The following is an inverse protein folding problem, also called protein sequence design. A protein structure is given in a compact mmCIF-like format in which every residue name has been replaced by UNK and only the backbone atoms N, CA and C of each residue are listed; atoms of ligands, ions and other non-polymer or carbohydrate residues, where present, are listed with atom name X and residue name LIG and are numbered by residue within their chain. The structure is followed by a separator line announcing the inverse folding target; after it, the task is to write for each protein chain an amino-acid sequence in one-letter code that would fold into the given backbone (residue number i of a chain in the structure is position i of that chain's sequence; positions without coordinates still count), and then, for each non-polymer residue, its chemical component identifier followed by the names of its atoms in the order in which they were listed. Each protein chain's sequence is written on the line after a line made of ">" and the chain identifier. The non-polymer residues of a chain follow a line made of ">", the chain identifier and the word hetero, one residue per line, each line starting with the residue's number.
data_IF_855262788880
#
_entry.id   IF_855262788880
#
_cell.length_a   1.000
_cell.length_b   1.000
_cell.length_c   1.000
_cell.angle_alpha   90.00
_cell.angle_beta   90.00
_cell.angle_gamma   90.00
#
_symmetry.space_group_name_H-M   'P 1'
#
loop_
_entity.id
_entity.type
_entity.pdbx_description
1 polymer ?
#
# COMPACT_ATOMS: atom_id res chain seq x y z
N UNK A 1 -16.65 12.85 -6.03
CA UNK A 1 -16.06 12.39 -4.82
C UNK A 1 -14.97 11.12 -4.63
N UNK A 2 -14.01 10.89 -4.40
CA UNK A 2 -13.13 9.50 -3.99
C UNK A 2 -13.84 8.44 -2.12
N UNK A 3 -13.85 7.73 -2.46
CA UNK A 3 -14.05 7.12 -1.18
C UNK A 3 -13.32 7.68 0.54
N UNK A 4 -11.94 8.00 -0.16
CA UNK A 4 -11.22 8.93 1.22
C UNK A 4 -11.41 10.21 1.33
N UNK A 5 -11.98 10.97 0.58
CA UNK A 5 -12.43 12.17 0.55
C UNK A 5 -14.07 12.16 1.06
N UNK A 6 -14.75 11.00 0.91
CA UNK A 6 -15.93 10.94 1.40
C UNK A 6 -15.54 10.97 2.80
N UNK A 7 -14.77 9.97 3.57
CA UNK A 7 -14.66 9.80 5.09
C UNK A 7 -14.10 10.91 5.18
N UNK A 8 -13.44 11.57 4.80
CA UNK A 8 -12.45 12.59 5.92
C UNK A 8 -14.05 14.07 6.06
N UNK A 9 -14.82 14.16 4.66
CA UNK A 9 -15.62 14.75 5.09
C UNK A 9 -16.70 14.43 6.74
N UNK A 10 -16.59 13.08 6.32
CA UNK A 10 -17.63 12.54 7.99
C UNK A 10 -16.99 12.97 8.45
N UNK A 11 -15.54 12.52 8.98
CA UNK A 11 -14.93 13.11 10.26
C UNK A 11 -14.36 14.42 10.44
N UNK A 12 -14.54 15.32 9.71
CA UNK A 12 -14.81 16.84 9.71
C UNK A 12 -15.33 17.10 8.51
N UNK A 13 -16.76 17.90 8.85
CA UNK A 13 -17.30 18.09 8.14
C UNK A 13 -17.38 19.90 7.80
N UNK A 14 -16.56 20.73 8.90
CA UNK A 14 -16.15 21.99 8.08
C UNK A 14 -15.56 21.77 7.31
N UNK A 15 -14.69 21.17 6.78
CA UNK A 15 -13.82 21.09 5.36
C UNK A 15 -14.68 20.91 3.84
N UNK A 16 -16.18 21.03 4.06
CA UNK A 16 -17.23 20.77 2.94
C UNK A 16 -17.15 22.49 2.56
N UNK A 17 -16.69 22.20 1.38
CA UNK A 17 -16.61 23.00 0.34
C UNK A 17 -17.35 23.45 -1.15
N UNK A 18 -17.40 24.30 -1.86
CA UNK A 18 -19.00 24.63 -2.63
C UNK A 18 -18.33 23.03 -3.64
N UNK A 19 -17.14 22.97 -4.36
CA UNK A 19 -16.97 21.81 -5.34
C UNK A 19 -17.59 20.44 -4.08
N UNK A 20 -16.94 20.02 -3.16
CA UNK A 20 -17.21 18.93 -2.45
C UNK A 20 -18.81 18.77 -2.27
N UNK A 21 -19.74 19.98 -2.02
CA UNK A 21 -20.99 20.01 -1.83
C UNK A 21 -21.83 19.33 -3.62
N UNK A 22 -21.15 20.24 -4.74
CA UNK A 22 -21.43 19.65 -5.92
C UNK A 22 -21.74 18.05 -5.93
N UNK A 23 -20.23 17.68 -5.51
CA UNK A 23 -20.14 16.33 -6.32
C UNK A 23 -21.14 15.40 -5.37
N UNK A 24 -21.29 15.77 -4.35
CA UNK A 24 -22.20 15.74 -3.18
C UNK A 24 -23.88 15.50 -3.75
N UNK A 25 -24.08 16.30 -4.49
CA UNK A 25 -25.36 16.83 -5.75
C UNK A 25 -25.26 15.67 -6.62
N UNK A 26 -23.98 15.37 -7.41
CA UNK A 26 -24.40 14.38 -8.25
C UNK A 26 -24.36 13.00 -7.76
N UNK A 27 -23.84 12.46 -7.10
CA UNK A 27 -24.18 11.32 -5.63
C UNK A 27 -25.54 11.07 -5.54
N UNK A 28 -26.22 12.38 -5.21
CA UNK A 28 -27.55 11.88 -4.81
C UNK A 28 -28.62 12.04 -5.56
N UNK A 29 -28.12 12.63 -7.31
CA UNK A 29 -28.78 11.94 -8.60
C UNK A 29 -28.44 10.68 -8.48
N UNK A 30 -27.46 9.95 -8.55
CA UNK A 30 -27.39 8.64 -8.56
C UNK A 30 -27.75 7.65 -7.28
N UNK A 31 -27.84 7.98 -6.32
CA UNK A 31 -28.31 7.31 -5.16
C UNK A 31 -29.06 8.17 -4.22
N UNK A 32 -30.82 8.38 -4.77
CA UNK A 32 -31.39 9.34 -3.49
C UNK A 32 -31.44 9.35 -2.26
N UNK A 33 -31.31 7.67 -2.21
CA UNK A 33 -31.51 7.23 -0.58
C UNK A 33 -30.44 7.09 0.48
N UNK A 34 -29.28 7.82 -0.03
CA UNK A 34 -27.90 7.68 0.98
C UNK A 34 -28.25 9.00 1.65
N UNK A 35 -28.85 8.61 2.95
CA UNK A 35 -28.94 9.60 3.71
C UNK A 35 -27.98 9.77 4.32
N UNK A 36 -26.72 9.66 4.61
CA UNK A 36 -25.50 9.93 5.40
C UNK A 36 -24.71 11.25 3.85
N UNK A 37 -24.97 11.01 2.65
CA UNK A 37 -24.24 12.10 2.26
C UNK A 37 -25.43 13.04 2.27
N UNK A 38 -26.88 12.81 2.33
CA UNK A 38 -27.50 13.74 2.72
C UNK A 38 -27.74 15.13 3.77
N UNK A 39 -26.59 14.33 4.61
CA UNK A 39 -26.74 14.80 5.70
C UNK A 39 -25.35 15.64 5.71
N UNK A 40 -24.60 15.16 4.82
CA UNK A 40 -23.20 15.51 4.53
C UNK A 40 -23.51 17.42 3.45
N UNK A 41 -24.58 17.14 2.57
CA UNK A 41 -24.60 18.76 1.60
C UNK A 41 -25.50 19.26 2.40
N UNK A 42 -26.27 19.12 3.78
CA UNK A 42 -27.04 19.87 4.17
C UNK A 42 -25.84 20.87 5.27
N UNK A 43 -24.84 19.70 5.96
CA UNK A 43 -23.94 20.58 6.83
C UNK A 43 -23.23 21.34 6.07
N UNK A 44 -22.51 20.88 4.90
CA UNK A 44 -22.09 21.96 3.80
C UNK A 44 -22.94 22.85 3.65
N UNK A 45 -23.68 22.83 3.25
CA UNK A 45 -24.52 24.13 2.84
C UNK A 45 -25.06 25.21 3.77
N UNK A 46 -25.02 24.64 5.61
CA UNK A 46 -25.44 25.43 6.52
C UNK A 46 -24.08 26.18 6.82
N UNK A 47 -22.90 25.40 6.51
CA UNK A 47 -21.76 26.12 7.04
C UNK A 47 -21.25 27.43 5.82
N UNK A 48 -21.81 27.64 4.56
CA UNK A 48 -21.45 28.07 3.57
C UNK A 48 -22.42 29.30 3.75
N UNK A 49 -23.70 29.06 4.47
CA UNK A 49 -24.76 30.12 4.66
C UNK A 49 -25.62 30.23 2.90
N UNK A 50 -25.44 28.97 1.94
CA UNK A 50 -26.15 29.04 0.89
C UNK A 50 -27.60 28.86 1.15
N UNK A 51 -28.01 29.96 -0.03
CA UNK A 51 -29.28 30.48 -0.08
C UNK A 51 -30.13 28.63 -0.53
N UNK A 52 -29.86 27.59 -0.97
CA UNK A 52 -30.30 26.36 -1.20
C UNK A 52 -30.24 25.68 0.00
N UNK A 53 -29.82 25.84 1.36
CA UNK A 53 -29.47 24.81 2.56
C UNK A 53 -31.22 24.75 2.98
N UNK A 54 -31.92 25.63 3.01
CA UNK A 54 -33.13 25.29 3.39
C UNK A 54 -34.37 24.35 2.52
N UNK A 55 -34.62 24.68 1.40
CA UNK A 55 -34.76 23.76 0.84
C UNK A 55 -34.17 21.93 0.49
N UNK A 56 -32.86 22.42 1.16
CA UNK A 56 -32.11 20.83 1.29
C UNK A 56 -32.44 19.76 2.64
N UNK A 57 -32.74 20.69 3.61
CA UNK A 57 -32.89 20.54 4.77
C UNK A 57 -34.35 20.30 4.93
N UNK A 58 -35.40 20.51 4.16
CA UNK A 58 -36.63 19.74 3.98
C UNK A 58 -36.53 18.54 3.29
N UNK A 59 -35.74 18.26 2.03
CA UNK A 59 -35.78 17.01 1.28
C UNK A 59 -34.85 16.46 2.32
N UNK A 60 -34.04 16.30 3.23
CA UNK A 60 -33.15 15.93 3.84
C UNK A 60 -33.97 14.64 5.10
N UNK A 61 -34.76 16.07 5.70
CA UNK A 61 -36.08 15.86 6.71
C UNK A 61 -37.14 14.61 6.61
N UNK A 62 -37.04 14.56 5.17
CA UNK A 62 -38.15 13.52 4.54
C UNK A 62 -37.49 12.30 4.32
N UNK A 63 -36.35 11.87 3.77
CA UNK A 63 -35.73 11.05 3.47
C UNK A 63 -34.63 10.32 4.27
N UNK A 64 -34.14 11.18 5.67
CA UNK A 64 -33.66 11.01 6.53
C UNK A 64 -34.48 10.21 7.98
N UNK A 65 -34.00 8.77 8.68
CA UNK A 65 -34.66 8.15 9.25
C UNK A 65 -34.86 9.11 10.91
N UNK A 66 -33.86 9.28 11.25
CA UNK A 66 -33.45 9.58 12.58
C UNK A 66 -33.50 10.98 12.66
N UNK A 67 -34.22 11.99 12.58
CA UNK A 67 -34.33 13.49 12.82
C UNK A 67 -33.72 14.27 13.94
N UNK A 68 -33.15 13.40 14.68
CA UNK A 68 -32.02 13.87 15.81
C UNK A 68 -31.08 14.12 15.50
N UNK A 69 -30.25 12.95 14.46
CA UNK A 69 -29.13 12.71 14.01
C UNK A 69 -28.97 14.43 13.29
N UNK A 70 -29.90 14.52 12.44
CA UNK A 70 -29.62 15.39 11.34
C UNK A 70 -29.80 16.98 12.14
N UNK A 71 -30.33 16.79 13.21
CA UNK A 71 -30.80 17.91 13.81
C UNK A 71 -29.34 18.61 14.61
N UNK A 72 -28.93 17.47 15.51
CA UNK A 72 -27.51 17.64 16.56
C UNK A 72 -26.55 17.74 15.21
N UNK A 73 -26.30 17.11 13.87
CA UNK A 73 -25.22 17.61 13.04
C UNK A 73 -25.36 19.07 12.69
N UNK A 74 -26.66 19.47 12.67
CA UNK A 74 -26.32 21.08 12.29
C UNK A 74 -26.32 22.17 13.35
N UNK A 75 -26.99 21.99 14.06
CA UNK A 75 -27.31 23.01 15.58
C UNK A 75 -26.16 22.50 16.51
N UNK A 76 -25.29 21.13 16.84
CA UNK A 76 -24.53 20.91 17.98
C UNK A 76 -23.06 21.49 17.17
N UNK A 77 -22.50 22.62 17.58
CA UNK A 77 -20.99 23.01 18.02
C UNK A 77 -20.57 22.38 19.31
N UNK A 78 -19.55 20.94 18.76
CA UNK A 78 -18.72 20.64 19.37
C UNK A 78 -18.41 21.33 20.68
N UNK A 79 -18.29 21.50 22.33
CA UNK A 79 -17.83 21.63 23.18
C UNK A 79 -16.40 21.13 23.43
N UNK A 80 -16.12 22.13 24.23
CA UNK A 80 -13.96 22.16 24.43
C UNK A 80 -14.08 20.52 24.60
N UNK A 81 -14.37 19.96 25.61
CA UNK A 81 -13.95 19.07 25.90
C UNK A 81 -14.41 17.14 24.94
N UNK A 82 -15.42 17.73 23.92
CA UNK A 82 -15.87 16.72 22.53
C UNK A 82 -14.42 16.73 21.91
N UNK A 83 -13.61 18.47 21.60
CA UNK A 83 -12.90 18.90 20.84
C UNK A 83 -11.44 17.96 21.58
N UNK A 84 -11.34 17.73 22.95
CA UNK A 84 -10.26 17.12 23.71
C UNK A 84 -10.72 15.84 23.15
N UNK A 85 -11.30 15.57 23.23
CA UNK A 85 -11.96 13.91 23.47
C UNK A 85 -11.44 13.23 21.45
N UNK A 86 -11.58 14.25 20.38
CA UNK A 86 -11.60 13.89 18.89
C UNK A 86 -9.99 14.24 18.51
N UNK A 87 -9.09 15.08 19.62
CA UNK A 87 -8.07 15.23 19.22
C UNK A 87 -6.87 13.85 20.25
N UNK A 88 -7.25 14.11 21.34
CA UNK A 88 -6.60 12.12 21.64
C UNK A 88 -6.86 11.04 20.71
N UNK A 89 -8.22 10.95 20.30
CA UNK A 89 -8.94 9.98 19.70
C UNK A 89 -7.71 10.08 18.24
N UNK A 90 -7.69 11.34 17.38
CA UNK A 90 -6.92 11.69 16.40
C UNK A 90 -5.46 10.86 16.41
N UNK A 91 -4.68 11.25 17.73
CA UNK A 91 -3.30 11.21 18.25
C UNK A 91 -3.27 9.44 18.40
N UNK A 92 -4.38 8.69 18.70
CA UNK A 92 -4.39 7.34 18.54
C UNK A 92 -4.58 6.58 17.86
N UNK A 93 -5.11 7.12 16.39
CA UNK A 93 -5.59 6.24 15.12
C UNK A 93 -4.08 6.47 14.68
N UNK A 94 -3.08 7.73 15.21
CA UNK A 94 -1.85 8.18 13.88
C UNK A 94 -1.19 7.26 14.61
N UNK A 95 -0.92 6.98 15.98
CA UNK A 95 0.15 6.13 16.62
C UNK A 95 -0.19 4.52 16.18
N UNK A 96 -1.64 4.20 15.84
CA UNK A 96 -1.95 2.37 15.13
C UNK A 96 -1.59 2.74 13.06
N UNK A 97 -1.66 3.80 12.89
CA UNK A 97 -1.38 3.73 11.71
C UNK A 97 0.15 3.68 11.42
N UNK A 98 1.24 4.25 11.77
CA UNK A 98 2.33 4.14 12.53
C UNK A 98 3.05 2.82 12.80
N UNK A 99 2.12 2.43 13.72
CA UNK A 99 2.90 0.75 13.91
C UNK A 99 2.30 -0.31 12.80
N UNK A 100 1.63 0.45 11.99
CA UNK A 100 0.43 -0.79 10.95
C UNK A 100 1.78 -0.24 9.80
N UNK A 101 2.05 0.59 9.63
CA UNK A 101 3.13 1.09 8.54
C UNK A 101 4.68 0.26 8.61
N UNK A 102 5.16 0.27 10.20
CA UNK A 102 6.04 -0.32 10.64
C UNK A 102 6.60 -1.77 10.51
N UNK A 103 5.04 -2.79 10.73
CA UNK A 103 4.87 -3.42 10.68
C UNK A 103 5.11 -4.27 9.16
N UNK A 104 4.32 -3.27 7.92
CA UNK A 104 4.45 -3.82 7.27
C UNK A 104 6.07 -3.43 6.36
N UNK A 105 6.91 -2.68 6.92
CA UNK A 105 8.30 -2.64 6.75
C UNK A 105 9.18 -3.92 7.12
N UNK A 106 8.70 -3.93 8.19
CA UNK A 106 9.64 -5.26 8.79
C UNK A 106 9.35 -6.64 8.32
N UNK A 107 7.77 -6.99 7.55
CA UNK A 107 7.52 -7.73 5.98
C UNK A 107 8.53 -7.64 5.14
N UNK A 108 8.42 -6.42 4.62
CA UNK A 108 9.08 -6.30 3.63
C UNK A 108 10.75 -6.70 3.61
N UNK A 109 11.39 -6.04 4.86
CA UNK A 109 12.91 -6.34 5.00
C UNK A 109 12.80 -8.42 5.36
N UNK A 110 12.36 -8.81 5.50
CA UNK A 110 12.48 -10.25 6.09
C UNK A 110 12.03 -10.74 4.73
N UNK A 111 11.11 -10.54 3.48
CA UNK A 111 10.90 -10.96 2.61
C UNK A 111 12.07 -10.74 1.69
N UNK A 112 13.05 -9.74 1.71
CA UNK A 112 14.24 -9.51 0.93
C UNK A 112 15.35 -10.03 1.52
N UNK A 113 15.21 -10.08 2.84
CA UNK A 113 16.47 -10.93 3.43
C UNK A 113 16.59 -12.50 3.09
N UNK A 114 15.49 -12.80 3.32
CA UNK A 114 15.11 -14.46 2.46
C UNK A 114 15.60 -14.90 1.19
N UNK A 115 15.09 -13.63 0.14
CA UNK A 115 15.45 -13.91 -1.07
C UNK A 115 17.29 -13.88 -1.26
N UNK A 116 17.58 -12.74 -0.67
CA UNK A 116 19.13 -12.52 -0.29
C UNK A 116 19.74 -13.86 -0.19
N UNK A 117 19.34 -14.47 0.89
CA UNK A 117 20.06 -15.50 1.43
C UNK A 117 19.52 -16.72 0.12
N UNK A 118 18.91 -17.14 -0.29
CA UNK A 118 18.96 -18.05 -1.74
C UNK A 118 19.72 -17.19 -3.01
N UNK A 119 19.97 -16.35 -3.20
CA UNK A 119 20.84 -15.66 -4.04
C UNK A 119 22.58 -16.07 -3.90
N UNK A 120 22.60 -16.06 -2.97
CA UNK A 120 23.82 -16.42 -1.95
C UNK A 120 23.77 -17.73 -2.26
N UNK A 121 22.98 -18.63 -2.19
CA UNK A 121 23.42 -20.39 -1.31
C UNK A 121 23.30 -20.67 -2.81
N UNK A 122 22.68 -20.01 -4.00
CA UNK A 122 22.42 -20.37 -5.62
C UNK A 122 24.27 -20.13 -6.17
N UNK A 123 24.70 -18.42 -5.71
CA UNK A 123 26.31 -18.32 -6.26
C UNK A 123 27.34 -19.33 -5.80
N UNK A 124 27.14 -19.40 -4.69
CA UNK A 124 28.24 -20.41 -3.89
C UNK A 124 28.00 -22.05 -4.89
N UNK A 125 26.81 -22.40 -5.26
CA UNK A 125 26.86 -23.66 -6.08
C UNK A 125 27.49 -23.36 -7.29
N UNK A 126 26.86 -22.56 -8.23
CA UNK A 126 27.69 -22.23 -9.49
C UNK A 126 28.91 -21.78 -9.14
N UNK A 127 29.72 -21.39 -8.11
CA UNK A 127 31.32 -21.30 -7.45
C UNK A 127 31.73 -22.82 -7.83
N UNK A 128 31.22 -23.34 -7.35
CA UNK A 128 31.51 -24.78 -6.87
C UNK A 128 31.57 -25.44 -7.99
N UNK A 129 30.51 -26.00 -8.92
CA UNK A 129 30.38 -25.92 -10.05
C UNK A 129 31.44 -25.62 -11.18
N UNK A 130 31.77 -24.22 -11.17
CA UNK A 130 32.54 -23.84 -11.61
C UNK A 130 33.96 -24.19 -11.33
N UNK A 131 34.65 -24.29 -10.43
CA UNK A 131 36.05 -24.70 -9.76
C UNK A 131 36.10 -26.27 -10.33
N UNK A 132 34.71 -27.00 -9.86
CA UNK A 132 35.14 -28.56 -10.44
C UNK A 132 35.23 -28.71 -12.11
N UNK A 133 34.11 -28.13 -12.99
CA UNK A 133 34.92 -27.97 -14.58
C UNK A 133 36.03 -27.38 -14.58
N UNK A 134 36.53 -26.53 -14.10
CA UNK A 134 38.30 -25.93 -14.44
C UNK A 134 39.15 -27.28 -14.25
N UNK A 135 38.79 -28.13 -12.67
CA UNK A 135 39.47 -29.35 -12.73
C UNK A 135 39.94 -30.47 -13.28
N UNK A 136 38.49 -30.39 -13.90
CA UNK A 136 37.96 -31.46 -15.09
C UNK A 136 38.83 -31.06 -16.11
N UNK A 137 38.69 -29.81 -16.61
CA UNK A 137 39.56 -29.32 -17.79
C UNK A 137 41.39 -29.78 -17.51
N UNK A 138 41.53 -29.22 -16.11
CA UNK A 138 43.03 -29.61 -15.85
C UNK A 138 43.25 -31.09 -16.48
N UNK A 139 43.01 -31.68 -15.18
CA UNK A 139 42.46 -33.31 -15.59
C UNK A 139 43.08 -33.90 -17.17
N UNK A 140 42.19 -33.32 -18.20
CA UNK A 140 42.13 -34.19 -19.27
C UNK A 140 42.77 -33.56 -20.27
N UNK A 141 43.66 -31.96 -20.42
CA UNK A 141 45.03 -31.75 -20.28
C UNK A 141 46.29 -32.32 -20.30
N UNK A 142 46.05 -32.96 -18.69
CA UNK A 142 47.86 -33.69 -18.53
C UNK A 142 47.25 -35.30 -18.99
N UNK A 143 46.08 -35.70 -19.48
CA UNK A 143 45.99 -36.74 -19.46
C UNK A 143 46.16 -36.81 -21.11
N UNK A 144 45.88 -35.99 -21.97
CA UNK A 144 46.25 -35.40 -23.19
C UNK A 144 48.22 -34.87 -23.33
N UNK A 145 48.38 -34.18 -22.97
CA UNK A 145 50.07 -34.23 -22.56
C UNK A 145 50.86 -35.96 -22.25
N UNK A 146 50.28 -36.36 -21.40
CA UNK A 146 50.75 -37.89 -21.07
C UNK A 146 50.71 -38.99 -22.14
N UNK A 147 49.59 -39.19 -22.81
CA UNK A 147 48.96 -39.69 -24.10
C UNK A 147 50.22 -39.47 -25.13
N UNK A 148 50.49 -38.03 -25.63
CA UNK A 148 51.61 -37.52 -26.09
C UNK A 148 52.93 -37.76 -26.33
N UNK A 149 53.43 -37.92 -24.68
CA UNK A 149 55.01 -38.42 -24.46
C UNK A 149 54.86 -40.01 -24.18
N UNK A 150 53.88 -40.91 -24.31
CA UNK A 150 53.75 -41.87 -24.35
C UNK A 150 53.72 -42.60 -25.98
N UNK A 151 53.19 -41.49 -26.75
CA UNK A 151 53.44 -41.88 -28.40
C UNK A 151 55.18 -41.61 -28.71
N UNK A 152 55.72 -40.29 -28.33
CA UNK A 152 56.94 -39.99 -28.79
C UNK A 152 57.70 -41.08 -28.33
N UNK A 153 57.55 -41.75 -26.61
CA UNK A 153 58.58 -42.57 -26.48
C UNK A 153 58.21 -43.88 -26.71
N UNK A 154 57.40 -44.27 -27.55
CA UNK A 154 57.17 -45.06 -28.42
C UNK A 154 57.77 -45.18 -29.67
N UNK A 155 57.70 -44.00 -30.59
CA UNK A 155 58.53 -43.64 -31.55
C UNK A 155 60.09 -43.63 -31.54
N UNK A 156 60.64 -43.48 -30.39
CA UNK A 156 62.12 -43.50 -30.00
C UNK A 156 62.37 -44.66 -29.71
N UNK A 157 61.55 -45.33 -29.36
CA UNK A 157 62.19 -46.95 -29.35
C UNK A 157 61.97 -47.83 -30.46
N UNK A 158 61.28 -47.29 -31.79
CA UNK A 158 61.34 -47.64 -32.96
C UNK A 158 62.52 -47.03 -33.51
N UNK A 159 63.12 -45.98 -33.37
CA UNK A 159 64.19 -45.77 -34.17
C UNK A 159 65.51 -46.14 -33.35
N UNK A 160 65.38 -46.79 -32.45
CA UNK A 160 66.70 -47.32 -32.15
C UNK A 160 67.19 -49.29 -32.25
N UNK A 161 66.50 -49.42 -33.33
CA UNK A 161 66.38 -51.27 -33.36
C UNK A 161 66.69 -51.53 -35.21
#
# INVERSE_FOLDING_TARGET
>A
MNKTQFIEYLEEPDLLNDEANKELMELLEEFPYFQTARMLLVKGLHNSGNIKYENQLKLAAAHITDRSKLFSLINFKPDSETLKQREVLAVEKSKLEEEAKRAEELKQQKLEQEQIAKLEEEKKKQQEEAKRAEELKQQKLEQERIAKLEEEKKKQQEEDK
#
